data_IF_367899839114
#
_entry.id   IF_367899839114
#
_cell.length_a   1.000
_cell.length_b   1.000
_cell.length_c   1.000
_cell.angle_alpha   90.00
_cell.angle_beta   90.00
_cell.angle_gamma   90.00
#
_symmetry.space_group_name_H-M   'P 1'
#
loop_
_entity.id
_entity.type
_entity.pdbx_description
1 polymer ?
#
# COMPACT_ATOMS: atom_id res chain seq x y z
N UNK A 1 21.49 33.25 -57.03
CA UNK A 1 21.84 32.64 -55.21
C UNK A 1 20.91 32.76 -54.49
N UNK A 2 19.61 33.98 -54.59
CA UNK A 2 18.83 34.57 -53.69
C UNK A 2 17.62 33.62 -53.52
N UNK A 3 17.36 32.82 -54.86
CA UNK A 3 15.75 31.78 -54.87
C UNK A 3 16.36 30.31 -54.16
N UNK A 4 17.15 29.89 -54.23
CA UNK A 4 17.68 28.48 -53.37
C UNK A 4 17.78 28.79 -52.02
N UNK A 5 18.00 29.81 -51.33
CA UNK A 5 18.20 30.22 -49.81
C UNK A 5 16.84 30.10 -48.84
N UNK A 6 16.01 30.62 -49.80
CA UNK A 6 14.25 30.83 -49.57
C UNK A 6 13.32 29.38 -49.60
N UNK A 7 13.75 28.52 -50.74
CA UNK A 7 13.34 27.13 -51.07
C UNK A 7 13.22 26.14 -49.57
N UNK A 8 14.99 26.34 -49.40
CA UNK A 8 15.21 25.85 -48.13
C UNK A 8 14.48 25.86 -46.64
N UNK A 9 14.25 27.22 -46.35
CA UNK A 9 13.71 28.05 -45.75
C UNK A 9 12.40 27.49 -45.17
N UNK A 10 11.73 27.04 -46.31
CA UNK A 10 10.12 26.66 -46.25
C UNK A 10 9.63 25.59 -45.82
N UNK A 11 11.06 24.80 -45.93
CA UNK A 11 10.62 23.19 -46.01
C UNK A 11 11.38 22.78 -45.08
N UNK A 12 11.91 23.11 -44.41
CA UNK A 12 13.27 22.54 -42.65
C UNK A 12 13.30 23.76 -41.84
N UNK A 13 11.69 24.56 -41.89
CA UNK A 13 12.15 25.48 -40.47
C UNK A 13 10.58 25.10 -39.77
N UNK A 14 11.01 24.22 -38.89
CA UNK A 14 10.21 24.32 -37.67
C UNK A 14 10.64 24.37 -36.21
N UNK A 15 10.66 24.91 -35.62
CA UNK A 15 11.82 25.32 -34.39
C UNK A 15 11.23 24.26 -33.67
N UNK A 16 12.37 23.32 -33.19
CA UNK A 16 12.78 22.02 -32.03
C UNK A 16 12.54 23.37 -31.15
N UNK A 17 11.75 24.14 -30.26
CA UNK A 17 11.67 24.45 -28.70
C UNK A 17 12.67 22.95 -28.47
N UNK A 18 13.44 23.22 -27.28
CA UNK A 18 14.57 22.79 -26.37
C UNK A 18 13.57 22.16 -24.95
N UNK A 19 12.93 21.32 -25.49
CA UNK A 19 12.15 20.05 -24.74
C UNK A 19 13.41 19.02 -23.90
N UNK A 20 14.18 19.58 -22.86
CA UNK A 20 14.53 18.88 -22.11
C UNK A 20 14.15 17.88 -21.65
N UNK A 21 15.17 16.76 -21.61
CA UNK A 21 14.42 15.61 -21.35
C UNK A 21 14.05 15.46 -19.59
N UNK A 22 13.05 15.66 -18.99
CA UNK A 22 12.60 15.34 -17.12
C UNK A 22 12.01 13.73 -17.45
N UNK A 23 13.35 13.35 -17.06
CA UNK A 23 13.46 12.19 -16.25
C UNK A 23 11.93 11.69 -15.14
N UNK A 24 11.27 11.02 -15.96
CA UNK A 24 11.16 9.71 -14.95
C UNK A 24 9.86 9.95 -13.81
N UNK A 25 8.89 10.86 -13.74
CA UNK A 25 7.60 10.77 -13.11
C UNK A 25 6.32 9.86 -13.13
N UNK A 26 7.12 8.84 -13.32
CA UNK A 26 5.51 7.67 -13.43
C UNK A 26 4.14 8.20 -12.95
N UNK A 27 3.59 8.64 -13.81
CA UNK A 27 2.30 8.94 -14.09
C UNK A 27 1.52 7.93 -13.19
N UNK A 28 0.98 8.48 -12.73
CA UNK A 28 -0.47 6.85 -11.53
C UNK A 28 -0.93 6.13 -12.63
N UNK A 29 -1.31 4.95 -13.12
CA UNK A 29 -2.28 4.41 -13.39
C UNK A 29 -3.61 4.86 -13.61
N UNK A 30 -4.38 4.91 -14.35
CA UNK A 30 -5.76 5.11 -14.74
C UNK A 30 -6.52 4.63 -13.38
N UNK A 31 -6.76 3.40 -12.87
CA UNK A 31 -6.98 2.79 -11.73
C UNK A 31 -6.57 3.25 -10.83
N UNK A 32 -5.45 4.11 -10.38
CA UNK A 32 -5.05 4.51 -9.22
C UNK A 32 -5.72 6.10 -8.92
N UNK A 33 -5.55 6.78 -9.87
CA UNK A 33 -6.31 8.04 -9.99
C UNK A 33 -7.82 8.02 -9.72
N UNK A 34 -8.76 7.06 -10.51
CA UNK A 34 -9.93 6.42 -10.11
C UNK A 34 -10.26 5.95 -8.48
N UNK A 35 -9.38 5.36 -7.56
CA UNK A 35 -9.19 5.13 -6.34
C UNK A 35 -9.62 6.22 -5.36
N UNK A 36 -8.07 6.87 -5.45
CA UNK A 36 -8.10 8.21 -5.27
C UNK A 36 -9.41 9.38 -5.04
N UNK A 37 -9.95 9.49 -6.13
CA UNK A 37 -10.86 10.19 -6.73
C UNK A 37 -12.56 9.51 -5.53
N UNK A 38 -12.15 8.59 -5.49
CA UNK A 38 -13.09 7.46 -5.18
C UNK A 38 -13.15 8.05 -2.91
N UNK A 39 -11.97 7.74 -2.75
CA UNK A 39 -11.64 7.82 -1.83
C UNK A 39 -11.67 9.61 -1.35
N UNK A 40 -11.58 10.70 -1.78
CA UNK A 40 -11.14 12.24 -1.96
C UNK A 40 -13.37 12.29 -1.86
N UNK A 41 -14.10 11.08 -2.21
CA UNK A 41 -15.32 11.47 -2.44
C UNK A 41 -16.15 10.99 -0.96
N UNK A 42 -15.08 10.13 0.20
CA UNK A 42 -15.27 9.68 1.46
C UNK A 42 -15.17 10.25 2.53
N UNK A 43 -13.71 10.94 2.46
CA UNK A 43 -13.22 11.79 3.71
C UNK A 43 -13.43 13.17 3.60
N UNK A 44 -14.24 14.35 4.53
CA UNK A 44 -14.33 15.29 3.91
C UNK A 44 -14.10 15.70 5.61
N UNK A 45 -13.53 14.97 6.37
CA UNK A 45 -13.16 15.68 8.05
C UNK A 45 -11.79 16.87 7.69
N UNK A 46 -10.97 16.83 6.89
CA UNK A 46 -10.09 17.59 6.65
C UNK A 46 -10.42 19.06 5.96
N UNK A 47 -11.71 19.20 5.93
CA UNK A 47 -12.07 20.39 5.02
C UNK A 47 -12.61 20.88 6.69
N UNK A 48 -13.65 20.11 7.72
CA UNK A 48 -14.29 20.10 8.74
C UNK A 48 -13.55 21.25 9.71
N UNK A 49 -13.93 22.19 10.80
CA UNK A 49 -13.46 22.52 11.68
C UNK A 49 -13.83 21.76 12.93
N UNK A 50 -13.03 21.90 13.90
CA UNK A 50 -13.34 21.18 15.23
C UNK A 50 -15.17 21.33 15.76
N UNK A 51 -15.62 22.39 15.97
CA UNK A 51 -17.35 22.11 15.83
C UNK A 51 -17.53 21.39 15.12
N UNK A 52 -17.68 21.64 13.90
CA UNK A 52 -17.78 20.84 12.91
C UNK A 52 -17.83 19.24 13.33
N UNK A 53 -16.60 18.77 13.35
CA UNK A 53 -15.82 17.67 13.96
C UNK A 53 -16.87 17.11 14.98
N UNK A 54 -16.87 17.94 15.97
CA UNK A 54 -17.53 17.73 17.25
C UNK A 54 -18.74 17.02 17.32
N UNK A 55 -19.63 17.82 15.75
CA UNK A 55 -21.23 17.72 15.51
C UNK A 55 -21.31 16.35 15.12
N UNK A 56 -20.33 15.92 14.33
CA UNK A 56 -20.15 15.33 13.11
C UNK A 56 -19.78 13.41 13.74
N UNK A 57 -19.41 13.57 14.65
CA UNK A 57 -18.52 12.46 16.08
C UNK A 57 -19.13 13.23 17.33
N UNK A 58 -20.30 13.15 17.68
CA UNK A 58 -21.08 13.36 19.40
C UNK A 58 -20.44 12.50 20.26
N UNK A 59 -20.23 11.01 19.74
CA UNK A 59 -19.70 9.98 20.54
C UNK A 59 -18.12 10.12 21.07
N UNK A 60 -17.63 11.16 20.42
CA UNK A 60 -16.08 10.55 20.06
C UNK A 60 -15.50 11.92 21.67
N UNK A 61 -16.47 12.90 22.07
CA UNK A 61 -15.90 13.45 23.05
C UNK A 61 -14.87 14.87 23.25
N UNK A 62 -14.85 14.92 21.48
CA UNK A 62 -14.01 16.19 21.07
C UNK A 62 -14.64 17.48 21.88
N UNK A 63 -13.40 18.37 22.37
CA UNK A 63 -13.76 19.41 22.81
C UNK A 63 -13.29 20.74 22.04
N UNK A 64 -14.07 21.57 21.24
CA UNK A 64 -14.12 22.30 20.22
C UNK A 64 -12.61 23.59 20.64
N UNK A 65 -13.00 23.94 22.02
CA UNK A 65 -12.33 24.98 22.43
C UNK A 65 -10.99 24.48 23.03
N UNK A 66 -11.08 23.46 23.83
CA UNK A 66 -9.81 22.97 24.24
C UNK A 66 -9.31 21.49 23.57
N UNK A 67 -9.18 21.17 22.75
CA UNK A 67 -8.83 19.59 21.97
C UNK A 67 -7.69 18.94 23.56
N UNK A 68 -6.96 19.56 23.60
CA UNK A 68 -6.24 18.82 25.00
C UNK A 68 -6.93 18.09 25.92
N UNK A 69 -8.41 18.78 25.88
CA UNK A 69 -9.35 17.81 27.05
C UNK A 69 -10.35 17.60 27.05
N UNK A 70 -10.40 16.91 25.68
CA UNK A 70 -11.29 16.12 25.27
C UNK A 70 -11.38 14.82 26.23
N UNK A 71 -12.58 14.20 26.43
CA UNK A 71 -12.81 12.92 27.11
C UNK A 71 -12.44 11.69 26.53
N UNK A 72 -12.44 11.70 24.73
CA UNK A 72 -12.50 10.37 24.31
C UNK A 72 -13.99 9.63 24.20
N UNK A 73 -13.62 8.70 23.59
CA UNK A 73 -14.81 7.25 23.80
C UNK A 73 -14.46 7.06 24.88
N UNK A 74 -16.04 6.19 25.43
CA UNK A 74 -16.05 5.31 26.14
C UNK A 74 -15.78 4.42 26.27
N UNK A 75 -15.13 3.55 26.96
CA UNK A 75 -14.48 2.11 26.62
C UNK A 75 -15.99 0.98 26.09
N UNK A 76 -17.27 1.14 27.09
CA UNK A 76 -18.41 0.60 26.07
C UNK A 76 -18.46 0.64 24.86
N UNK A 77 -18.34 1.92 24.26
CA UNK A 77 -18.73 2.41 23.04
C UNK A 77 -17.87 1.93 21.83
N UNK A 78 -16.22 2.06 22.49
CA UNK A 78 -15.25 1.50 21.30
C UNK A 78 -15.55 -0.14 21.52
N UNK A 79 -15.92 -0.88 22.37
CA UNK A 79 -15.48 -2.21 22.11
C UNK A 79 -17.19 -2.57 21.36
N UNK A 80 -18.53 -1.70 21.67
CA UNK A 80 -19.21 -1.71 20.87
C UNK A 80 -19.13 -1.79 19.40
N UNK A 81 -18.25 -0.54 18.65
CA UNK A 81 -17.46 -0.59 17.67
C UNK A 81 -16.17 -1.16 17.10
N UNK A 82 -15.83 -1.78 17.79
CA UNK A 82 -14.92 -2.62 17.08
C UNK A 82 -15.68 -4.28 17.26
N UNK A 83 -16.16 -4.71 18.07
CA UNK A 83 -17.11 -6.05 17.63
C UNK A 83 -17.92 -5.85 16.29
N UNK A 84 -18.31 -4.38 15.80
CA UNK A 84 -19.37 -4.23 15.10
C UNK A 84 -18.78 -4.07 13.14
N UNK A 85 -17.18 -3.04 13.37
CA UNK A 85 -16.39 -3.05 12.50
C UNK A 85 -15.06 -3.26 12.25
N UNK A 86 -14.70 -4.68 13.10
CA UNK A 86 -13.57 -5.46 13.50
C UNK A 86 -12.72 -4.27 13.38
N UNK A 87 -11.14 -5.64 13.86
CA UNK A 87 -10.20 -5.08 14.65
C UNK A 87 -9.63 -3.46 13.29
N UNK A 88 -8.63 -2.87 13.86
CA UNK A 88 -7.72 -1.82 13.27
C UNK A 88 -6.49 -3.18 12.55
N UNK A 89 -7.08 -3.63 11.62
CA UNK A 89 -5.31 -4.63 11.29
C UNK A 89 -6.02 -4.62 9.59
N UNK A 90 -5.24 -4.52 8.42
CA UNK A 90 -5.13 -5.14 7.46
C UNK A 90 -5.10 -6.95 7.34
N UNK A 91 -5.74 -7.45 6.93
CA UNK A 91 -6.23 -8.31 6.75
C UNK A 91 -5.17 -9.51 6.22
N UNK A 92 -4.57 -9.98 6.47
CA UNK A 92 -3.49 -10.56 5.88
C UNK A 92 -4.25 -11.97 5.00
N UNK A 93 -3.59 -11.23 3.60
CA UNK A 93 -3.73 -12.12 2.32
C UNK A 93 -3.46 -13.89 2.89
N UNK A 94 -5.08 -14.64 3.14
CA UNK A 94 -5.24 -15.86 3.56
C UNK A 94 -3.70 -16.85 3.18
N UNK A 95 -3.49 -17.31 3.97
CA UNK A 95 -1.90 -17.68 3.57
C UNK A 95 -1.94 -19.11 3.09
N UNK A 96 -1.55 -19.09 1.82
CA UNK A 96 -1.62 -20.09 1.05
C UNK A 96 -0.88 -21.26 1.81
N UNK A 97 -1.00 -22.32 2.16
CA UNK A 97 -0.32 -23.32 2.77
C UNK A 97 0.97 -24.07 1.92
N UNK A 98 2.30 -24.14 2.55
CA UNK A 98 3.38 -24.43 1.70
C UNK A 98 3.26 -25.65 0.28
N UNK A 99 2.17 -27.02 0.98
CA UNK A 99 1.92 -27.62 -0.08
C UNK A 99 0.75 -26.93 -0.94
N UNK A 100 -0.03 -26.11 -0.96
CA UNK A 100 -0.73 -25.69 -1.60
C UNK A 100 -0.74 -24.68 -3.13
N UNK A 101 1.08 -23.99 -2.00
CA UNK A 101 1.93 -23.09 -3.09
C UNK A 101 2.86 -24.11 -4.28
N UNK A 102 3.18 -25.06 -4.01
CA UNK A 102 3.87 -26.16 -4.10
C UNK A 102 2.86 -26.59 -5.57
N UNK A 103 1.80 -27.56 -5.04
CA UNK A 103 0.46 -27.82 -6.09
C UNK A 103 0.46 -26.81 -7.62
N UNK A 104 0.24 -25.32 -6.66
CA UNK A 104 0.28 -24.42 -7.65
C UNK A 104 1.17 -24.24 -8.76
N UNK A 105 2.50 -24.29 -8.18
CA UNK A 105 3.89 -24.22 -8.66
C UNK A 105 3.63 -25.65 -9.92
N UNK A 106 3.25 -26.75 -9.78
CA UNK A 106 2.82 -28.12 -10.12
C UNK A 106 2.31 -27.84 -11.69
N UNK A 107 0.92 -27.44 -11.41
CA UNK A 107 -0.29 -26.96 -11.85
C UNK A 107 -0.12 -25.70 -13.27
N UNK A 108 1.10 -24.84 -13.31
CA UNK A 108 1.49 -23.61 -14.21
C UNK A 108 1.28 -24.52 -15.63
N UNK A 109 0.76 -24.24 -16.17
CA UNK A 109 0.32 -24.57 -17.60
C UNK A 109 1.68 -24.95 -18.43
N UNK A 110 2.70 -24.15 -18.26
CA UNK A 110 4.17 -24.15 -18.51
C UNK A 110 5.16 -25.60 -18.04
N UNK A 111 4.92 -25.63 -16.62
CA UNK A 111 5.22 -26.79 -16.17
C UNK A 111 4.09 -28.12 -16.79
N UNK A 112 3.19 -27.88 -16.71
CA UNK A 112 2.43 -29.12 -17.43
C UNK A 112 2.93 -29.60 -18.57
N UNK A 113 2.74 -28.30 -19.52
CA UNK A 113 3.54 -28.56 -21.12
C UNK A 113 4.94 -29.42 -20.83
N UNK A 114 5.31 -29.25 -20.20
CA UNK A 114 7.09 -29.92 -20.07
C UNK A 114 6.49 -31.41 -19.65
N UNK A 115 5.95 -31.12 -18.44
CA UNK A 115 5.83 -32.80 -18.05
C UNK A 115 5.18 -33.18 -19.24
N UNK A 116 4.04 -33.11 -19.63
CA UNK A 116 3.47 -33.65 -20.69
C UNK A 116 4.77 -34.38 -21.97
N UNK A 117 5.15 -33.27 -22.38
CA UNK A 117 6.24 -33.46 -23.56
C UNK A 117 7.33 -34.89 -22.56
N UNK A 118 7.81 -34.34 -21.54
CA UNK A 118 8.78 -35.53 -21.17
C UNK A 118 8.31 -36.60 -21.26
N UNK A 119 6.57 -37.05 -20.78
CA UNK A 119 5.74 -38.31 -20.87
C UNK A 119 5.81 -38.79 -22.35
N UNK A 120 5.66 -37.89 -22.96
CA UNK A 120 5.19 -37.95 -24.77
C UNK A 120 6.72 -38.58 -25.36
N UNK A 121 8.19 -38.21 -25.03
CA UNK A 121 9.08 -38.55 -25.09
C UNK A 121 9.65 -39.95 -24.59
N UNK A 122 8.98 -40.28 -23.30
CA UNK A 122 9.02 -41.55 -22.90
C UNK A 122 8.23 -42.56 -23.47
N UNK A 123 7.17 -42.39 -23.86
CA UNK A 123 6.49 -43.05 -24.43
C UNK A 123 6.84 -43.23 -25.94
N UNK A 124 7.87 -42.57 -27.01
CA UNK A 124 8.22 -42.88 -28.15
C UNK A 124 8.92 -43.44 -28.13
N UNK A 125 9.98 -43.36 -27.04
CA UNK A 125 10.79 -44.95 -26.70
C UNK A 125 10.76 -46.09 -26.29
N UNK A 126 9.40 -46.18 -25.44
CA UNK A 126 8.94 -47.38 -25.57
C UNK A 126 8.58 -48.26 -26.06
N UNK A 127 7.74 -47.09 -27.51
CA UNK A 127 7.48 -47.92 -29.41
C UNK A 127 8.91 -48.11 -29.59
N UNK A 128 9.62 -47.16 -29.58
CA UNK A 128 10.66 -47.11 -30.56
C UNK A 128 12.24 -47.05 -29.84
N UNK A 129 12.58 -48.06 -28.94
CA UNK A 129 13.96 -48.51 -28.53
C UNK A 129 15.30 -47.77 -29.18
N UNK A 130 14.67 -48.27 -30.86
CA UNK A 130 16.07 -47.61 -31.29
C UNK A 130 16.82 -46.52 -31.51
N UNK A 131 16.02 -45.40 -31.06
CA UNK A 131 16.37 -44.41 -30.54
C UNK A 131 16.42 -43.50 -29.06
N UNK A 132 17.70 -44.03 -28.28
CA UNK A 132 17.80 -44.00 -26.98
C UNK A 132 17.89 -41.84 -26.72
N UNK A 133 17.82 -41.31 -27.91
CA UNK A 133 17.50 -40.04 -27.57
C UNK A 133 16.32 -39.61 -27.39
N UNK A 134 15.68 -40.22 -27.22
CA UNK A 134 14.30 -39.66 -26.58
C UNK A 134 13.82 -40.38 -24.94
N UNK A 135 14.88 -41.14 -24.06
CA UNK A 135 15.23 -41.20 -23.19
C UNK A 135 15.67 -40.46 -22.56
N UNK A 136 16.72 -39.95 -23.26
CA UNK A 136 17.43 -39.08 -22.63
C UNK A 136 16.90 -37.35 -22.31
N UNK A 137 15.75 -36.76 -23.57
CA UNK A 137 15.18 -35.93 -23.67
C UNK A 137 14.26 -36.09 -22.39
N UNK A 138 13.46 -36.99 -22.24
CA UNK A 138 12.34 -37.29 -21.47
C UNK A 138 13.45 -37.22 -19.73
N UNK A 139 14.31 -37.75 -19.35
CA UNK A 139 14.92 -37.58 -18.14
C UNK A 139 15.56 -36.42 -18.61
N UNK A 140 16.12 -34.95 -18.91
CA UNK A 140 16.35 -34.07 -18.58
C UNK A 140 15.15 -32.96 -18.69
N UNK A 141 13.85 -33.28 -19.37
CA UNK A 141 12.88 -32.58 -19.42
C UNK A 141 12.35 -32.41 -18.10
N UNK A 142 12.47 -33.93 -17.41
CA UNK A 142 11.43 -34.06 -15.99
C UNK A 142 12.43 -33.42 -15.02
N UNK A 143 13.87 -33.22 -15.22
CA UNK A 143 14.61 -33.30 -14.09
C UNK A 143 14.77 -31.64 -14.32
N UNK A 144 15.10 -30.64 -14.86
CA UNK A 144 15.23 -29.18 -15.44
C UNK A 144 13.81 -28.94 -14.63
N UNK A 145 12.60 -29.79 -15.15
CA UNK A 145 11.16 -28.78 -14.40
C UNK A 145 11.20 -29.48 -13.34
N UNK A 146 11.75 -30.24 -12.66
CA UNK A 146 11.60 -30.42 -11.10
C UNK A 146 12.48 -29.46 -10.64
N UNK A 147 13.48 -29.31 -10.70
CA UNK A 147 14.54 -28.03 -10.21
C UNK A 147 14.21 -27.17 -10.90
N UNK A 148 13.48 -26.18 -11.78
CA UNK A 148 12.87 -24.91 -11.72
C UNK A 148 11.18 -24.76 -10.96
N UNK A 149 10.75 -25.77 -10.73
CA UNK A 149 9.25 -25.95 -10.09
C UNK A 149 10.15 -25.61 -8.24
N UNK A 150 11.00 -26.29 -7.62
CA UNK A 150 11.45 -25.90 -6.54
C UNK A 150 11.91 -24.08 -6.44
N UNK A 151 13.35 -24.18 -7.31
CA UNK A 151 13.03 -22.72 -7.31
C UNK A 151 12.36 -21.60 -7.68
N UNK A 152 11.60 -21.88 -8.14
CA UNK A 152 10.44 -21.09 -8.22
C UNK A 152 9.15 -21.07 -6.94
N UNK A 153 9.30 -22.13 -6.01
CA UNK A 153 8.55 -22.20 -4.82
C UNK A 153 9.00 -21.51 -4.04
N UNK A 154 10.60 -21.21 -4.03
CA UNK A 154 11.66 -20.95 -3.07
C UNK A 154 11.72 -18.84 -3.13
N UNK A 155 11.42 -18.83 -4.37
CA UNK A 155 10.84 -17.48 -4.99
C UNK A 155 10.11 -16.62 -4.70
N UNK A 156 9.17 -17.84 -4.78
CA UNK A 156 7.67 -16.87 -4.23
C UNK A 156 7.78 -17.19 -2.32
N UNK A 157 8.13 -18.09 -1.70
CA UNK A 157 7.97 -18.16 -0.57
C UNK A 157 8.80 -16.88 0.08
N UNK A 158 10.31 -16.53 -0.45
CA UNK A 158 11.04 -15.51 -0.38
C UNK A 158 10.27 -14.21 -0.13
N UNK A 159 9.46 -14.10 -1.66
CA UNK A 159 8.40 -12.44 -1.75
C UNK A 159 7.97 -12.60 -0.69
N UNK A 160 6.92 -13.89 -0.53
CA UNK A 160 5.84 -13.90 0.75
C UNK A 160 6.02 -13.67 2.29
N UNK A 161 7.68 -13.98 2.41
CA UNK A 161 8.13 -13.41 3.61
C UNK A 161 8.47 -12.06 3.38
N UNK A 162 8.93 -11.46 2.58
CA UNK A 162 9.14 -9.87 2.80
C UNK A 162 7.85 -9.58 2.83
N UNK A 163 6.49 -9.50 2.41
CA UNK A 163 5.35 -8.72 2.47
C UNK A 163 4.78 -8.96 4.13
N UNK A 164 5.11 -10.28 4.81
CA UNK A 164 4.69 -10.64 5.98
C UNK A 164 6.03 -9.43 6.97
N UNK A 165 6.62 -8.92 6.43
CA UNK A 165 7.80 -8.17 7.38
C UNK A 165 7.26 -6.65 6.97
N UNK A 166 5.82 -6.52 6.36
CA UNK A 166 5.18 -5.21 6.29
C UNK A 166 3.94 -5.01 7.69
N UNK A 167 3.90 -6.08 7.96
CA UNK A 167 3.00 -6.32 9.04
C UNK A 167 3.67 -5.70 10.41
N UNK A 168 4.87 -6.27 10.37
CA UNK A 168 5.66 -5.65 11.68
C UNK A 168 6.10 -4.38 11.78
N UNK A 169 5.52 -3.53 10.28
CA UNK A 169 6.10 -2.06 10.41
C UNK A 169 4.66 -0.98 10.99
N UNK A 170 3.61 -2.18 11.33
CA UNK A 170 2.42 -1.03 12.44
C UNK A 170 2.79 -1.37 13.35
N UNK A 171 2.47 0.15 14.01
CA UNK A 171 2.67 0.02 15.36
C UNK A 171 2.15 -1.06 16.74
N UNK A 172 2.58 -1.66 17.67
CA UNK A 172 1.65 -2.65 18.19
C UNK A 172 0.52 -2.00 19.34
N UNK A 173 1.22 -0.91 19.50
CA UNK A 173 0.60 0.04 20.87
C UNK A 173 0.28 1.30 20.60
N UNK A 174 -0.24 1.56 21.18
CA UNK A 174 -0.93 3.53 20.81
C UNK A 174 -1.23 3.93 22.21
N UNK A 175 -1.05 5.17 22.72
CA UNK A 175 -1.62 5.51 23.44
C UNK A 175 -2.73 6.37 22.97
N UNK A 176 -4.45 5.92 23.68
CA UNK A 176 -5.70 6.70 23.58
C UNK A 176 -6.59 6.87 24.56
N UNK A 177 -7.27 7.95 24.18
CA UNK A 177 -7.90 8.81 25.54
C UNK A 177 -9.27 8.08 25.69
N UNK A 178 -9.62 7.51 26.82
CA UNK A 178 -10.86 6.78 26.62
C UNK A 178 -11.16 6.76 28.24
N UNK A 179 -12.40 7.34 28.26
CA UNK A 179 -13.71 7.58 29.31
C UNK A 179 -12.54 8.58 30.35
N UNK A 180 -11.76 9.84 29.88
CA UNK A 180 -11.56 10.83 30.07
C UNK A 180 -9.85 11.01 30.63
N UNK A 181 -9.70 9.69 30.19
CA UNK A 181 -8.07 8.95 30.66
C UNK A 181 -7.42 8.51 29.94
N UNK A 182 -6.00 9.09 29.44
CA UNK A 182 -4.96 8.13 28.46
C UNK A 182 -4.79 6.57 29.09
N UNK A 183 -5.23 6.00 27.76
CA UNK A 183 -4.89 4.67 28.12
C UNK A 183 -3.97 4.10 26.73
N UNK A 184 -2.94 3.01 27.00
CA UNK A 184 -2.00 2.12 26.04
C UNK A 184 -3.03 0.84 25.56
N UNK A 185 -3.41 0.95 24.57
CA UNK A 185 -4.00 0.21 23.98
C UNK A 185 -3.66 -0.54 22.96
N UNK A 186 -3.69 -1.97 22.11
CA UNK A 186 -3.28 -1.99 20.83
C UNK A 186 -3.74 -1.33 19.51
N UNK A 187 -2.91 -1.27 18.71
CA UNK A 187 -3.61 -0.53 17.47
C UNK A 187 -4.94 -1.14 17.02
N UNK A 188 -4.75 -2.85 17.27
CA UNK A 188 -5.70 -3.12 16.51
C UNK A 188 -6.80 -2.85 17.37
N UNK A 189 -7.09 -2.26 18.29
CA UNK A 189 -8.53 -2.27 18.96
C UNK A 189 -8.75 -0.73 18.92
N UNK A 190 -8.27 0.23 17.93
CA UNK A 190 -9.04 1.30 17.98
C UNK A 190 -9.84 1.27 16.45
N UNK A 191 -10.84 2.09 17.15
CA UNK A 191 -12.00 2.19 16.21
C UNK A 191 -12.15 3.61 15.98
N UNK A 192 -12.97 3.62 14.77
CA UNK A 192 -13.30 5.30 14.11
C UNK A 192 -13.94 5.91 15.71
N UNK A 193 -13.13 7.52 15.47
CA UNK A 193 -13.85 8.08 16.14
C UNK A 193 -12.92 8.14 17.84
N UNK A 194 -12.02 7.45 18.17
CA UNK A 194 -10.93 7.37 19.23
C UNK A 194 -9.63 8.48 18.84
N UNK A 195 -9.83 8.86 19.64
CA UNK A 195 -8.72 10.10 20.36
C UNK A 195 -7.49 9.78 21.03
N UNK A 196 -6.60 9.72 19.91
CA UNK A 196 -5.12 9.14 19.95
C UNK A 196 -4.12 10.75 20.33
N UNK A 197 -3.19 10.27 21.04
CA UNK A 197 -1.94 10.92 21.20
C UNK A 197 -0.67 10.02 20.55
N UNK A 198 -0.34 11.27 18.75
CA UNK A 198 0.98 11.10 18.66
C UNK A 198 2.36 11.27 19.32
N UNK A 199 3.41 10.64 19.80
CA UNK A 199 4.24 10.66 20.78
C UNK A 199 5.70 11.10 19.47
N UNK A 200 6.71 11.67 19.97
CA UNK A 200 7.88 11.71 19.30
C UNK A 200 8.47 10.07 19.32
N UNK A 201 9.01 9.81 17.75
CA UNK A 201 9.29 8.59 17.82
C UNK A 201 8.53 7.52 17.94
N UNK A 202 7.30 7.67 17.83
CA UNK A 202 6.46 6.56 17.58
C UNK A 202 5.40 7.02 16.37
N UNK A 203 5.65 5.46 15.56
CA UNK A 203 4.78 5.29 14.07
C UNK A 203 2.86 5.90 14.74
N UNK A 204 2.53 6.74 13.85
CA UNK A 204 1.17 7.04 13.73
C UNK A 204 0.20 5.78 13.55
N UNK A 205 -0.79 5.14 14.21
CA UNK A 205 -1.63 3.74 14.70
C UNK A 205 -2.59 4.05 13.02
N UNK A 206 -3.05 5.02 12.53
CA UNK A 206 -3.87 4.68 12.09
C UNK A 206 -4.19 6.03 11.37
N UNK A 207 -4.97 6.20 10.35
CA UNK A 207 -5.19 7.30 9.66
C UNK A 207 -5.96 8.71 10.37
N UNK A 208 -5.39 9.52 10.98
CA UNK A 208 -6.03 10.48 11.82
C UNK A 208 -6.08 11.97 11.33
N UNK A 209 -6.95 12.24 12.15
CA UNK A 209 -7.08 14.11 10.96
C UNK A 209 -6.60 14.57 13.16
N UNK A 210 -5.80 15.60 12.33
CA UNK A 210 -5.20 16.16 13.85
C UNK A 210 -6.18 17.22 14.42
N UNK A 211 -6.21 17.48 15.95
CA UNK A 211 -7.11 17.95 16.65
C UNK A 211 -6.16 19.11 17.30
N UNK A 212 -4.74 19.08 17.44
CA UNK A 212 -4.21 19.82 18.32
C UNK A 212 -2.87 19.39 18.36
N UNK A 213 -1.44 20.46 17.61
CA UNK A 213 -0.32 19.83 17.42
C UNK A 213 0.62 20.94 17.94
N UNK A 214 1.46 20.37 18.10
CA UNK A 214 2.79 21.78 18.90
C UNK A 214 4.30 21.48 17.77
N UNK A 215 4.60 21.95 16.99
CA UNK A 215 5.51 21.92 15.95
C UNK A 215 5.50 20.44 15.47
N UNK A 216 4.42 19.73 15.12
CA UNK A 216 4.73 18.39 14.38
C UNK A 216 5.50 18.06 13.58
N UNK A 217 6.58 17.30 13.37
CA UNK A 217 7.11 16.69 12.31
C UNK A 217 6.94 15.28 12.23
N UNK A 218 6.53 15.25 10.57
CA UNK A 218 6.52 13.62 10.46
C UNK A 218 7.30 13.56 8.92
N UNK A 219 7.53 12.18 9.12
CA UNK A 219 8.24 11.61 8.15
C UNK A 219 7.27 10.75 7.37
N UNK A 220 6.93 11.02 6.38
CA UNK A 220 6.11 10.44 4.92
C UNK A 220 7.22 9.99 3.87
N UNK A 221 8.04 9.29 3.88
CA UNK A 221 8.99 8.39 3.22
C UNK A 221 8.34 7.32 2.60
N UNK A 222 7.65 6.41 3.90
CA UNK A 222 7.03 5.50 3.27
C UNK A 222 5.72 5.67 1.95
N UNK A 223 5.43 6.81 1.97
CA UNK A 223 4.42 7.25 0.74
C UNK A 223 5.44 7.73 -0.22
N UNK A 224 6.09 9.03 0.26
CA UNK A 224 6.80 10.05 -0.90
C UNK A 224 7.71 9.21 -1.46
N UNK A 225 8.30 8.14 -0.48
CA UNK A 225 10.11 7.95 -0.83
C UNK A 225 11.25 8.80 -0.65
N UNK A 226 10.16 10.32 -0.48
CA UNK A 226 11.38 11.50 0.50
C UNK A 226 11.40 11.56 1.89
N UNK A 227 12.71 12.02 2.46
CA UNK A 227 12.99 11.24 3.95
C UNK A 227 12.79 12.64 4.32
N UNK A 228 12.66 14.06 3.81
CA UNK A 228 12.67 15.11 4.88
C UNK A 228 10.79 15.45 4.94
N UNK A 229 11.60 15.44 6.42
CA UNK A 229 10.06 15.76 7.64
C UNK A 229 9.50 16.85 7.04
N UNK A 230 8.15 17.39 6.67
CA UNK A 230 7.44 17.57 6.60
C UNK A 230 6.45 18.49 7.78
N UNK A 231 6.32 19.35 8.18
CA UNK A 231 5.62 19.96 9.25
C UNK A 231 3.70 20.03 8.95
N UNK A 232 3.19 19.45 9.78
CA UNK A 232 1.87 19.19 10.11
C UNK A 232 1.21 20.15 10.90
N UNK A 233 -0.18 21.12 10.64
CA UNK A 233 -1.10 21.74 11.58
C UNK A 233 -2.37 20.90 11.72
N UNK A 234 -2.94 21.54 12.53
CA UNK A 234 -4.15 21.26 12.87
C UNK A 234 -5.55 22.10 12.38
N UNK A 235 -5.60 23.32 11.26
CA UNK A 235 -6.20 24.01 10.56
C UNK A 235 -6.84 23.50 9.77
N UNK A 236 -8.59 23.84 9.46
CA UNK A 236 -9.47 22.91 8.12
C UNK A 236 -8.50 23.52 7.10
N UNK A 237 -8.28 22.06 6.22
CA UNK A 237 -7.79 22.46 4.74
C UNK A 237 -8.64 22.96 3.71
N UNK A 238 -8.15 23.76 2.66
CA UNK A 238 -9.37 24.29 1.54
C UNK A 238 -9.87 22.80 0.83
N UNK A 239 -11.09 23.75 0.76
CA UNK A 239 -11.76 22.58 -0.67
C UNK A 239 -11.63 22.09 -1.37
N UNK A 240 -10.38 22.73 -1.48
CA UNK A 240 -9.93 22.45 -3.25
C UNK A 240 -8.88 21.29 -3.13
N UNK A 241 -8.17 21.34 -1.86
CA UNK A 241 -6.96 20.39 -1.25
C UNK A 241 -7.25 19.29 -1.16
N UNK A 242 -6.82 18.23 -1.44
CA UNK A 242 -6.75 16.74 -1.18
C UNK A 242 -6.36 16.27 -0.47
N UNK A 243 -7.15 14.84 0.59
CA UNK A 243 -6.58 14.40 2.09
C UNK A 243 -5.21 14.27 1.75
N UNK A 244 -4.22 14.10 0.71
CA UNK A 244 -3.05 13.21 0.97
C UNK A 244 -2.15 14.21 0.90
N UNK A 245 -2.81 15.84 0.34
CA UNK A 245 -1.82 16.74 -0.12
C UNK A 245 -2.09 17.52 1.42
N UNK A 246 -3.31 17.44 2.20
CA UNK A 246 -3.58 18.40 3.38
C UNK A 246 -2.39 18.05 4.54
N UNK A 247 -1.77 19.25 5.63
CA UNK A 247 -1.06 19.33 6.39
C UNK A 247 -2.09 18.93 7.69
N UNK A 248 -3.31 18.35 7.73
CA UNK A 248 -4.11 18.20 8.87
C UNK A 248 -4.65 17.05 9.37
N UNK A 249 -4.45 15.73 8.08
CA UNK A 249 -4.51 14.44 8.04
C UNK A 249 -2.77 14.04 8.35
N UNK A 250 -3.23 12.94 8.91
CA UNK A 250 -1.34 11.97 8.84
C UNK A 250 -2.17 10.59 8.56
N UNK A 251 -1.36 9.73 7.67
CA UNK A 251 -1.65 8.51 7.49
C UNK A 251 -1.06 7.45 8.06
N UNK A 252 -1.87 6.19 8.75
CA UNK A 252 -0.60 5.65 9.33
C UNK A 252 0.56 4.86 8.43
N UNK A 253 1.34 4.45 9.24
CA UNK A 253 2.50 4.35 9.47
C UNK A 253 3.69 5.35 9.34
N UNK A 254 3.41 6.69 9.01
CA UNK A 254 4.11 7.65 9.34
C UNK A 254 5.08 7.75 10.43
N UNK A 255 6.25 8.44 10.93
CA UNK A 255 7.22 8.17 11.48
C UNK A 255 7.07 9.85 12.42
#
# INVERSE_FOLDING_TARGET
MNKLKSWIKGKFGHGSDNKKDDDGEGKPKKGQKEAERSLEKQFTEHQMTLEELSQEYPDSGINADKPDNSSGLSSGDAKARLEKDGPNALKPPKGKSDWMLLLEQFLNLFWLLMIGAGILSMVTYVLDTTQPINLYVSIVLFAVTIFMCLLSFWEEKKARKAVRGFENLMPKQCAAIRDGGECEISAEELVVGDLVYIRNGTQVPADVRLLSCNELKLDNSSITGEAEPIEYTYEPADKLISVFESENVVINGFL
#
